data_IF_303362356244
#
_entry.id   IF_303362356244
#
_cell.length_a   1.000
_cell.length_b   1.000
_cell.length_c   1.000
_cell.angle_alpha   90.00
_cell.angle_beta   90.00
_cell.angle_gamma   90.00
#
_symmetry.space_group_name_H-M   'P 1'
#
loop_
_entity.id
_entity.type
_entity.pdbx_description
1 polymer ?
#
# COMPACT_ATOMS: atom_id res chain seq x y z
N UNK A 1 -4.45 -1.84 13.26
CA UNK A 1 -3.46 -1.22 11.83
C UNK A 1 -3.59 -2.19 10.97
N UNK A 2 -3.62 -1.92 10.17
CA UNK A 2 -3.34 -2.30 8.55
C UNK A 2 -2.11 -1.58 8.02
N UNK A 3 -1.33 -2.51 7.25
CA UNK A 3 -0.27 -1.92 6.41
C UNK A 3 -0.45 -2.27 4.22
N UNK A 4 -0.36 -1.67 3.76
CA UNK A 4 -0.62 -2.14 2.21
C UNK A 4 0.40 -1.60 1.47
N UNK A 5 1.00 -2.61 0.54
CA UNK A 5 2.19 -2.26 -0.24
C UNK A 5 1.76 -3.14 -1.38
N UNK A 6 1.96 -2.54 -2.49
CA UNK A 6 2.08 -3.19 -3.74
C UNK A 6 3.52 -4.27 -4.21
N UNK A 7 4.04 -3.88 -3.57
CA UNK A 7 5.71 -4.48 -4.23
C UNK A 7 6.22 -5.05 -2.99
N UNK A 8 5.70 -4.93 -1.83
CA UNK A 8 5.92 -5.39 -0.26
C UNK A 8 7.66 -5.26 0.06
N UNK A 9 8.50 -5.90 0.32
CA UNK A 9 10.02 -6.46 0.91
C UNK A 9 10.89 -6.83 -0.37
N UNK A 10 10.54 -5.85 -1.56
CA UNK A 10 10.53 -6.31 -3.28
C UNK A 10 12.50 -6.45 -3.44
N UNK A 11 13.12 -5.56 -2.74
CA UNK A 11 13.96 -5.22 -2.91
C UNK A 11 14.97 -6.24 -1.76
N UNK A 12 14.34 -6.65 -1.29
CA UNK A 12 15.05 -8.07 -0.47
C UNK A 12 14.97 -9.06 -0.82
N UNK A 13 13.82 -9.41 -1.54
CA UNK A 13 13.63 -10.51 -2.32
C UNK A 13 14.03 -10.40 -3.55
N UNK A 14 14.60 -9.40 -3.77
CA UNK A 14 15.58 -9.39 -5.57
C UNK A 14 16.51 -10.09 -4.52
N UNK A 15 17.39 -9.29 -3.73
CA UNK A 15 18.81 -9.75 -2.66
C UNK A 15 18.82 -11.23 -2.17
N UNK A 16 17.71 -12.09 -1.96
CA UNK A 16 17.65 -13.42 -1.66
C UNK A 16 17.48 -14.32 -2.93
N UNK A 17 17.23 -13.71 -4.30
CA UNK A 17 17.50 -14.23 -5.52
C UNK A 17 18.74 -14.11 -6.30
N UNK A 18 19.27 -13.39 -5.65
CA UNK A 18 20.35 -12.77 -6.06
C UNK A 18 21.48 -14.22 -5.96
N UNK A 19 21.29 -13.90 -4.68
CA UNK A 19 22.28 -14.73 -3.52
C UNK A 19 22.19 -16.02 -4.36
N UNK A 20 20.67 -16.52 -4.78
CA UNK A 20 20.33 -18.49 -4.98
C UNK A 20 20.62 -18.27 -6.52
N UNK A 21 20.79 -17.43 -6.97
CA UNK A 21 21.59 -17.49 -8.61
C UNK A 21 22.87 -17.25 -8.66
N UNK A 22 23.40 -16.91 -7.47
CA UNK A 22 25.11 -16.75 -7.45
C UNK A 22 25.31 -17.87 -6.96
N UNK A 23 24.57 -19.01 -6.00
CA UNK A 23 24.96 -19.69 -5.05
C UNK A 23 25.48 -19.57 -4.02
N UNK A 24 25.32 -17.97 -3.53
CA UNK A 24 26.13 -17.10 -2.27
C UNK A 24 24.77 -17.89 -1.31
N UNK A 25 25.38 -17.88 0.10
CA UNK A 25 24.57 -18.12 1.38
C UNK A 25 23.61 -17.01 1.66
N UNK A 26 22.23 -17.68 1.99
CA UNK A 26 20.80 -16.87 2.17
C UNK A 26 21.17 -16.13 4.03
N UNK A 27 21.38 -14.70 3.66
CA UNK A 27 21.12 -13.90 4.88
C UNK A 27 19.65 -14.48 6.19
N UNK A 28 19.47 -15.37 7.10
CA UNK A 28 18.01 -15.57 7.60
C UNK A 28 17.81 -14.41 8.06
N UNK A 29 18.43 -13.02 8.18
CA UNK A 29 17.43 -12.34 8.98
C UNK A 29 17.00 -11.35 7.54
N UNK A 30 17.46 -11.43 6.63
CA UNK A 30 17.40 -10.78 5.26
C UNK A 30 15.72 -11.93 5.03
N UNK A 31 15.46 -12.89 4.47
CA UNK A 31 14.62 -14.08 4.36
C UNK A 31 13.69 -14.03 6.01
N UNK A 32 13.58 -13.57 6.40
CA UNK A 32 12.97 -13.27 8.13
C UNK A 32 12.28 -12.20 7.65
N UNK A 33 12.93 -11.18 7.02
CA UNK A 33 12.19 -9.85 7.34
C UNK A 33 11.42 -9.50 5.70
N UNK A 34 11.66 -10.35 4.63
CA UNK A 34 11.44 -10.76 3.33
C UNK A 34 9.51 -10.85 2.93
N UNK A 35 9.00 -11.21 4.08
CA UNK A 35 7.57 -11.57 4.35
C UNK A 35 7.24 -9.74 4.33
N UNK A 36 5.85 -10.09 3.56
CA UNK A 36 4.93 -9.10 3.09
C UNK A 36 4.79 -8.51 4.70
N UNK A 37 4.71 -8.60 5.38
CA UNK A 37 3.78 -8.06 7.01
C UNK A 37 4.68 -7.48 7.75
N UNK A 38 6.10 -7.75 7.49
CA UNK A 38 7.69 -7.77 8.31
C UNK A 38 7.36 -5.84 8.56
N UNK A 39 7.00 -5.18 8.18
CA UNK A 39 6.90 -3.76 8.63
C UNK A 39 5.79 -3.74 9.27
N UNK A 40 4.22 -4.02 9.26
CA UNK A 40 3.65 -3.82 10.88
C UNK A 40 3.82 -4.68 11.82
N UNK A 41 4.98 -5.73 11.17
CA UNK A 41 5.44 -7.03 12.69
C UNK A 41 6.18 -6.57 13.57
N UNK A 42 7.19 -5.76 12.60
CA UNK A 42 7.98 -4.69 13.37
C UNK A 42 7.82 -3.47 14.12
N UNK A 43 6.62 -3.09 13.69
CA UNK A 43 5.92 -1.84 14.58
C UNK A 43 5.89 -1.96 15.90
N UNK A 44 4.93 -3.26 16.00
CA UNK A 44 3.84 -3.71 17.41
C UNK A 44 5.19 -4.39 18.12
N UNK A 45 6.29 -4.82 17.86
CA UNK A 45 7.79 -5.26 18.57
C UNK A 45 8.25 -3.78 18.77
N UNK A 46 8.51 -3.06 18.07
CA UNK A 46 9.46 -1.64 18.50
C UNK A 46 8.09 -0.72 19.65
N UNK A 47 7.23 -0.49 18.88
CA UNK A 47 6.17 -0.03 20.11
C UNK A 47 5.36 -0.95 21.28
N UNK A 48 6.29 -1.77 21.61
CA UNK A 48 5.30 -2.94 22.17
C UNK A 48 4.26 -2.65 22.93
N UNK A 49 3.29 -3.03 21.87
CA UNK A 49 2.12 -2.68 21.22
C UNK A 49 1.23 -3.83 20.93
N UNK A 50 0.38 -4.72 21.57
CA UNK A 50 -0.03 -6.38 20.80
C UNK A 50 -1.02 -5.59 20.43
N UNK A 51 -1.36 -5.11 19.41
CA UNK A 51 -2.53 -4.61 18.68
C UNK A 51 -2.84 -5.64 17.16
N UNK A 52 -3.70 -5.75 17.04
CA UNK A 52 -4.07 -6.45 15.64
C UNK A 52 -3.58 -5.97 14.84
N UNK A 53 -3.25 -6.83 13.75
CA UNK A 53 -2.26 -6.23 12.41
C UNK A 53 -2.54 -6.93 11.33
N UNK A 54 -3.05 -6.96 10.26
CA UNK A 54 -3.29 -7.17 9.10
C UNK A 54 -2.08 -6.28 7.63
N UNK A 55 -1.68 -7.34 6.91
CA UNK A 55 -1.35 -6.55 5.63
C UNK A 55 -1.24 -7.21 4.59
N UNK A 56 -1.70 -6.10 3.61
CA UNK A 56 -2.69 -6.55 2.20
C UNK A 56 -2.03 -5.91 0.87
N UNK A 57 -1.79 -6.92 -0.18
CA UNK A 57 -1.78 -6.15 -1.63
C UNK A 57 -2.69 -6.95 -2.39
N UNK A 58 -3.04 -5.53 -2.87
CA UNK A 58 -4.06 -6.01 -4.35
C UNK A 58 -3.32 -5.14 -5.74
N UNK A 59 -1.96 -5.44 -5.90
CA UNK A 59 -1.65 -4.64 -7.19
C UNK A 59 -1.81 -3.02 -7.32
N UNK A 60 -2.22 -2.69 -8.23
CA UNK A 60 -2.21 -0.99 -8.45
C UNK A 60 -3.28 -0.45 -7.64
N UNK A 61 -4.72 -0.99 -7.34
CA UNK A 61 -5.18 -0.75 -6.41
C UNK A 61 -4.67 -1.50 -4.74
N UNK A 62 -4.14 -1.37 -4.18
CA UNK A 62 -3.75 -2.00 -3.28
C UNK A 62 -4.26 -1.17 -1.44
N UNK A 63 -3.97 0.28 -2.08
CA UNK A 63 -4.47 1.14 -1.25
C UNK A 63 -6.16 1.42 -1.15
N UNK A 64 -6.72 1.09 -2.19
CA UNK A 64 -7.95 1.47 -1.97
C UNK A 64 -8.88 0.41 -1.57
N UNK A 65 -8.27 -0.91 -1.69
CA UNK A 65 -8.70 -2.45 -1.16
C UNK A 65 -8.51 -2.19 0.05
N UNK A 66 -7.37 -1.25 0.64
CA UNK A 66 -6.84 -1.52 1.86
C UNK A 66 -7.78 -0.82 2.63
N UNK A 67 -8.91 -0.14 2.23
CA UNK A 67 -9.59 0.50 2.99
C UNK A 67 -11.20 0.20 3.00
N UNK A 68 -11.38 -0.72 1.91
CA UNK A 68 -12.16 -2.56 2.15
C UNK A 68 -12.01 -3.26 3.42
N UNK A 69 -10.95 -3.45 3.80
CA UNK A 69 -10.28 -4.16 5.20
C UNK A 69 -10.25 -2.94 5.92
N UNK A 70 -9.91 -2.10 6.04
CA UNK A 70 -10.69 -0.89 7.47
C UNK A 70 -11.84 -0.63 7.61
N UNK A 71 -12.61 -1.17 6.75
CA UNK A 71 -13.83 -0.73 6.78
C UNK A 71 -14.48 -2.45 7.74
N UNK A 72 -14.20 -3.10 7.40
CA UNK A 72 -14.36 -4.63 8.11
C UNK A 72 -13.64 -4.46 9.48
N UNK A 73 -12.39 -3.83 9.55
CA UNK A 73 -11.93 -3.78 11.26
C UNK A 73 -12.80 -2.66 12.12
N UNK A 74 -13.19 -1.74 11.24
CA UNK A 74 -14.07 -0.81 12.17
C UNK A 74 -15.34 -1.43 12.43
N UNK A 75 -16.23 -2.26 11.47
CA UNK A 75 -17.32 -3.00 11.47
C UNK A 75 -17.14 -4.36 12.67
N UNK A 76 -15.99 -5.04 12.82
CA UNK A 76 -15.57 -5.85 13.42
C UNK A 76 -15.49 -4.68 15.14
N UNK A 77 -16.07 -3.43 15.66
CA UNK A 77 -16.16 -2.50 17.05
C UNK A 77 -14.68 -2.04 16.63
N UNK A 78 -13.77 -2.08 16.30
CA UNK A 78 -12.44 -1.08 16.25
C UNK A 78 -12.98 0.62 15.90
N UNK A 79 -12.45 1.34 16.97
CA UNK A 79 -12.56 2.35 16.86
C UNK A 79 -12.00 3.58 16.11
N UNK A 80 -10.72 2.84 16.05
CA UNK A 80 -9.52 3.52 15.37
C UNK A 80 -8.58 2.59 14.51
N UNK A 81 -8.36 3.03 13.34
CA UNK A 81 -7.70 2.05 12.25
C UNK A 81 -6.39 2.94 12.06
N UNK A 82 -5.04 2.17 12.42
CA UNK A 82 -4.10 3.13 11.72
C UNK A 82 -3.65 2.20 10.09
N UNK A 83 -3.67 3.10 9.09
CA UNK A 83 -3.52 2.80 7.92
C UNK A 83 -2.34 3.05 7.33
N UNK A 84 -0.96 2.19 6.79
CA UNK A 84 0.14 3.05 6.35
C UNK A 84 0.01 2.29 5.11
N UNK A 85 0.16 2.87 4.18
CA UNK A 85 0.20 2.77 2.64
C UNK A 85 1.93 3.05 2.24
N UNK A 86 2.25 1.80 1.97
CA UNK A 86 4.22 2.30 1.42
C UNK A 86 4.50 1.12 0.15
N UNK A 87 5.65 1.77 -0.45
CA UNK A 87 6.70 0.27 -1.12
C UNK A 87 7.85 1.28 -1.12
N UNK A 88 9.12 -0.03 -1.05
CA UNK A 88 10.44 0.60 -1.07
C UNK A 88 10.68 0.83 -2.45
N UNK A 89 11.81 1.14 -2.69
CA UNK A 89 12.60 1.37 -3.98
C UNK A 89 12.55 -0.27 -4.83
N UNK A 90 12.08 0.42 -6.05
CA UNK A 90 12.45 -0.87 -6.86
C UNK A 90 13.38 -1.10 -7.67
N UNK A 91 14.34 -2.43 -7.51
CA UNK A 91 15.36 -2.50 -8.14
C UNK A 91 15.43 -2.12 -9.31
N UNK A 92 16.93 -1.43 -10.04
CA UNK A 92 16.65 -1.42 -11.13
C UNK A 92 17.06 -2.48 -12.21
N UNK A 93 16.93 -4.35 -11.75
CA UNK A 93 16.99 -4.96 -12.32
C UNK A 93 15.70 -5.42 -13.30
N UNK A 94 14.02 -4.71 -12.44
CA UNK A 94 13.31 -4.47 -12.80
C UNK A 94 12.42 -3.76 -14.16
N UNK A 95 13.45 -2.29 -14.02
CA UNK A 95 12.82 -1.01 -14.48
C UNK A 95 12.52 -1.53 -16.20
N UNK A 96 13.35 -2.30 -17.19
CA UNK A 96 12.87 -2.66 -18.36
C UNK A 96 11.76 -3.06 -18.62
N UNK A 97 11.70 -3.78 -17.25
CA UNK A 97 9.93 -4.28 -17.66
C UNK A 97 8.47 -3.53 -17.18
N UNK A 98 8.61 -2.40 -16.41
CA UNK A 98 7.91 -1.59 -15.68
C UNK A 98 7.35 -0.70 -16.97
N UNK A 99 6.00 -0.65 -16.46
CA UNK A 99 5.26 0.51 -16.90
C UNK A 99 6.37 1.98 -16.93
N UNK A 100 6.27 2.64 -18.18
CA UNK A 100 6.95 4.06 -18.31
C UNK A 100 6.26 5.25 -16.81
N UNK A 101 5.61 4.97 -16.26
CA UNK A 101 5.42 5.80 -15.36
C UNK A 101 4.90 5.26 -13.64
N UNK A 102 5.73 4.19 -13.73
CA UNK A 102 5.43 3.27 -12.41
C UNK A 102 6.03 4.06 -11.85
N UNK A 103 6.16 3.93 -10.23
CA UNK A 103 6.87 4.81 -9.22
C UNK A 103 7.68 3.37 -9.11
N UNK A 104 9.14 3.84 -8.69
CA UNK A 104 10.58 3.53 -8.30
C UNK A 104 11.14 3.73 -7.06
N UNK A 105 10.60 5.00 -6.73
CA UNK A 105 11.05 5.67 -5.29
C UNK A 105 10.48 5.24 -4.16
N UNK A 106 11.10 4.80 -3.03
CA UNK A 106 9.99 5.02 -2.22
C UNK A 106 9.14 5.39 -1.25
N UNK A 107 8.37 5.79 -0.87
CA UNK A 107 6.58 6.15 -0.06
C UNK A 107 6.50 5.70 0.87
N UNK A 108 5.88 6.36 2.32
CA UNK A 108 4.43 6.29 2.97
C UNK A 108 3.62 7.39 3.45
N UNK A 109 2.83 6.46 3.73
CA UNK A 109 1.52 7.56 4.09
C UNK A 109 0.47 6.88 4.78
N UNK A 110 0.55 7.39 6.11
CA UNK A 110 -0.07 7.29 6.79
C UNK A 110 -1.67 7.65 7.26
N UNK A 111 -2.56 6.73 7.72
CA UNK A 111 -4.11 7.62 7.94
C UNK A 111 -4.64 7.13 9.19
N UNK A 112 -4.86 7.54 10.17
CA UNK A 112 -5.84 7.15 11.23
C UNK A 112 -7.14 7.61 11.08
N UNK A 113 -8.15 6.47 10.85
CA UNK A 113 -9.44 6.07 10.11
C UNK A 113 -10.28 5.74 11.25
N UNK A 114 -11.94 6.57 11.27
CA UNK A 114 -12.18 6.22 11.92
C UNK A 114 -13.90 6.71 11.43
N UNK A 115 -14.72 5.32 12.26
CA UNK A 115 -16.40 5.45 11.51
C UNK A 115 -17.16 7.14 10.91
N UNK A 116 -17.06 7.17 10.10
CA UNK A 116 -18.09 8.40 9.61
C UNK A 116 -18.22 8.65 8.09
N UNK A 117 -18.67 9.90 7.73
CA UNK A 117 -19.36 10.60 6.12
C UNK A 117 -18.35 11.41 5.65
N UNK A 118 -17.71 11.68 6.20
CA UNK A 118 -16.76 13.11 5.54
C UNK A 118 -16.50 13.01 4.42
N UNK A 119 -16.14 11.77 4.07
CA UNK A 119 -15.66 11.42 2.99
C UNK A 119 -16.29 10.08 2.38
N UNK A 120 -16.95 9.87 0.85
CA UNK A 120 -17.56 8.81 0.46
C UNK A 120 -16.57 8.23 -1.09
N UNK A 121 -16.31 7.35 -0.96
CA UNK A 121 -16.06 6.03 -1.94
C UNK A 121 -16.85 5.50 -2.88
N UNK A 122 -17.65 5.95 -3.96
CA UNK A 122 -17.26 4.64 -4.72
C UNK A 122 -17.13 4.12 -6.45
N UNK A 123 -17.32 2.94 -6.64
CA UNK A 123 -16.74 2.61 -7.03
C UNK A 123 -17.35 2.25 -8.96
N UNK A 124 -16.70 2.49 -9.38
CA UNK A 124 -17.21 2.75 -11.48
C UNK A 124 -16.32 1.33 -12.25
N UNK A 125 -16.78 0.32 -12.99
CA UNK A 125 -16.03 -0.17 -13.74
C UNK A 125 -15.07 0.89 -14.80
N UNK A 126 -13.97 0.78 -14.89
CA UNK A 126 -13.07 1.57 -15.60
C UNK A 126 -11.87 0.77 -16.90
N UNK A 127 -12.14 0.92 -17.66
CA UNK A 127 -11.06 0.51 -19.11
C UNK A 127 -9.40 0.88 -18.53
N UNK A 128 -8.33 -0.15 -18.54
CA UNK A 128 -7.41 -0.21 -18.11
C UNK A 128 -6.81 1.22 -18.70
N UNK A 129 -6.42 1.60 -17.75
CA UNK A 129 -5.45 2.90 -17.69
C UNK A 129 -4.01 3.02 -17.58
N UNK A 130 -3.36 3.82 -17.97
CA UNK A 130 -1.08 4.08 -17.69
C UNK A 130 -1.30 3.71 -16.19
N UNK A 131 -0.20 3.64 -16.18
CA UNK A 131 0.25 3.90 -14.31
C UNK A 131 0.29 5.73 -14.16
N UNK A 132 0.34 5.81 -13.03
CA UNK A 132 0.56 7.41 -12.74
C UNK A 132 1.56 7.50 -12.08
N UNK A 133 2.05 8.80 -11.99
CA UNK A 133 3.62 9.03 -11.72
C UNK A 133 3.84 9.55 -10.12
N UNK A 134 2.33 9.37 -9.40
CA UNK A 134 1.88 9.03 -7.83
C UNK A 134 1.16 8.06 -7.57
N UNK A 135 1.81 7.19 -6.54
CA UNK A 135 0.80 5.93 -5.87
C UNK A 135 -0.38 6.38 -5.51
N UNK A 136 -1.60 5.61 -5.63
CA UNK A 136 -2.98 5.81 -5.27
C UNK A 136 -3.26 6.89 -3.74
N UNK A 137 -2.22 6.49 -2.88
CA UNK A 137 -2.59 7.17 -1.60
C UNK A 137 -1.92 8.32 -1.73
N UNK A 138 -0.84 8.72 -2.41
CA UNK A 138 -0.30 9.75 -2.42
C UNK A 138 -1.02 10.88 -3.46
N UNK A 139 -1.77 10.48 -4.26
CA UNK A 139 -3.05 10.83 -5.17
C UNK A 139 -4.12 11.19 -4.19
N UNK A 140 -4.95 10.38 -3.47
CA UNK A 140 -5.47 10.81 -2.33
C UNK A 140 -5.41 11.31 -1.27
N UNK A 141 -3.75 11.69 -0.70
CA UNK A 141 -3.23 12.23 -0.07
C UNK A 141 -3.40 13.72 -0.62
N UNK A 142 -3.00 13.95 -1.99
CA UNK A 142 -3.12 15.39 -2.53
C UNK A 142 -4.28 15.93 -2.89
N UNK A 143 -5.11 15.50 -3.26
CA UNK A 143 -6.30 15.82 -3.57
C UNK A 143 -7.03 16.37 -2.10
N UNK A 144 -6.97 15.35 -1.46
CA UNK A 144 -7.73 15.63 0.26
C UNK A 144 -6.88 16.81 0.86
N UNK A 145 -5.36 16.87 0.72
CA UNK A 145 -4.91 18.51 1.27
C UNK A 145 -5.30 19.80 -0.09
N UNK A 146 -5.84 19.26 -0.62
CA UNK A 146 -6.47 20.75 -1.86
C UNK A 146 -7.72 20.91 -1.20
N UNK A 147 -8.33 19.97 -0.60
CA UNK A 147 -9.83 20.46 -0.14
C UNK A 147 -10.88 20.27 -1.44
N UNK A 148 -10.55 18.97 -2.25
CA UNK A 148 -11.33 19.11 -2.78
C UNK A 148 -12.70 18.47 -3.00
N UNK A 149 -13.80 19.07 -3.73
CA UNK A 149 -14.82 18.45 -3.56
C UNK A 149 -15.26 17.28 -3.78
N UNK A 150 -14.34 16.95 -4.83
CA UNK A 150 -14.79 15.50 -5.60
C UNK A 150 -13.55 15.31 -6.18
N UNK A 151 -13.36 14.01 -6.32
CA UNK A 151 -11.64 14.10 -7.19
C UNK A 151 -12.42 11.79 -7.47
N UNK A 152 -11.12 11.66 -8.61
CA UNK A 152 -11.40 9.99 -8.93
C UNK A 152 -9.56 10.00 -9.11
N UNK A 153 -9.74 8.95 -8.17
CA UNK A 153 -8.00 8.02 -8.50
C UNK A 153 -8.68 6.74 -9.65
N UNK A 154 -7.73 6.51 -10.37
CA UNK A 154 -7.37 5.59 -11.36
C UNK A 154 -7.16 3.92 -10.71
N UNK A 155 -7.92 3.03 -10.81
CA UNK A 155 -7.14 1.69 -10.45
C UNK A 155 -6.64 0.78 -11.88
N UNK A 156 -6.52 -0.43 -11.68
CA UNK A 156 -6.58 -1.36 -12.71
C UNK A 156 -7.24 -1.36 -13.86
N UNK A 157 -8.64 -1.52 -13.38
CA UNK A 157 -9.94 -2.14 -14.01
C UNK A 157 -10.97 -0.88 -13.71
N UNK A 158 -10.91 -0.18 -12.73
CA UNK A 158 -11.76 1.06 -11.58
C UNK A 158 -11.62 1.90 -11.77
N UNK A 159 -12.73 2.91 -11.41
CA UNK A 159 -12.49 4.04 -10.67
C UNK A 159 -12.70 4.07 -9.79
N UNK A 160 -12.40 4.73 -8.72
CA UNK A 160 -12.65 5.26 -7.38
C UNK A 160 -12.97 6.29 -7.29
N UNK A 161 -14.55 6.88 -7.09
CA UNK A 161 -14.54 8.19 -7.13
C UNK A 161 -14.68 8.86 -5.63
N UNK A 162 -13.84 10.07 -5.46
CA UNK A 162 -14.10 10.69 -4.23
C UNK A 162 -15.04 11.69 -4.27
N UNK A 163 -16.21 11.58 -2.50
CA UNK A 163 -16.59 13.14 -2.58
C UNK A 163 -16.51 13.14 -0.89
N UNK A 164 -16.29 14.55 -0.60
CA UNK A 164 -16.67 15.63 0.44
C UNK A 164 -18.09 15.29 0.87
N UNK A 165 -18.36 15.19 1.99
CA UNK A 165 -19.86 15.71 2.05
C UNK A 165 -19.89 17.31 2.78
#
# INVERSE_FOLDING_TARGET
MLYTSRHGELERNYRILHALAMEQALSPTDFALSVHNSAVGNLTIAAKQPVVSSSLSAGRDTFQQGLCEVMCLLQAGYQRVLMVDFDGFLPEFYHPRLPPQMPTWPYAVAFVIETGNSLSCATRPGAPQDETPLPQSLLFLQRYLQNADAFTLPGERVEWQWSRA
#
